data_IF_320428742996
#
_entry.id   IF_320428742996
#
_cell.length_a   1.000
_cell.length_b   1.000
_cell.length_c   1.000
_cell.angle_alpha   90.00
_cell.angle_beta   90.00
_cell.angle_gamma   90.00
#
_symmetry.space_group_name_H-M   'P 1'
#
loop_
_entity.id
_entity.type
_entity.pdbx_description
1 polymer ?
#
# COMPACT_ATOMS: atom_id res chain seq x y z
N UNK A 1 6.38 0.02 -6.61
CA UNK A 1 7.80 -0.57 -6.11
C UNK A 1 8.25 -1.59 -5.81
N UNK A 2 8.04 -2.63 -5.86
CA UNK A 2 8.41 -4.39 -6.12
C UNK A 2 8.86 -4.50 -7.72
N UNK A 3 8.43 -3.88 -8.59
CA UNK A 3 9.28 -3.64 -10.43
C UNK A 3 10.31 -2.46 -10.09
N UNK A 4 10.27 -1.96 -9.44
CA UNK A 4 11.30 -0.90 -9.03
C UNK A 4 12.10 -1.18 -8.10
N UNK A 5 12.01 -1.98 -7.69
CA UNK A 5 12.95 -2.73 -6.38
C UNK A 5 14.02 -3.46 -6.70
N UNK A 6 15.23 -3.02 -6.59
CA UNK A 6 16.25 -4.48 -6.63
C UNK A 6 16.89 -4.89 -5.16
N UNK A 7 16.44 -6.51 -5.77
CA UNK A 7 16.25 -7.24 -4.06
C UNK A 7 17.84 -7.77 -3.96
N UNK A 8 18.38 -7.49 -4.62
CA UNK A 8 19.74 -8.44 -4.69
C UNK A 8 20.90 -6.79 -3.74
N UNK A 9 20.83 -5.39 -3.95
CA UNK A 9 21.25 -4.76 -3.40
C UNK A 9 20.98 -3.96 -2.54
N UNK A 10 19.46 -4.28 -2.36
CA UNK A 10 17.92 -3.46 -1.33
C UNK A 10 17.94 -2.37 -1.61
N UNK A 11 17.97 -2.11 -2.46
CA UNK A 11 17.67 -0.42 -3.12
C UNK A 11 16.58 -0.15 -4.17
N UNK A 12 15.68 0.77 -4.02
CA UNK A 12 14.24 1.16 -4.71
C UNK A 12 14.91 2.39 -5.73
N UNK A 13 14.32 2.42 -6.35
CA UNK A 13 14.16 3.35 -7.76
C UNK A 13 13.93 4.84 -7.29
N UNK A 14 14.74 5.81 -6.73
CA UNK A 14 14.40 7.04 -6.33
C UNK A 14 14.98 8.45 -7.15
N UNK A 15 14.06 9.25 -7.67
CA UNK A 15 14.99 9.88 -8.47
C UNK A 15 16.06 10.19 -9.04
N UNK A 16 15.69 9.38 -10.09
CA UNK A 16 16.37 8.81 -10.80
C UNK A 16 17.66 7.84 -11.07
N UNK A 17 17.86 7.19 -9.77
CA UNK A 17 18.91 6.79 -9.30
C UNK A 17 18.36 5.73 -8.46
N UNK A 18 19.24 4.42 -8.21
CA UNK A 18 18.66 3.31 -7.03
C UNK A 18 19.34 3.77 -5.93
N UNK A 19 18.28 3.92 -4.73
CA UNK A 19 18.66 4.63 -3.49
C UNK A 19 18.57 3.52 -1.97
N UNK A 20 19.55 3.26 -1.01
CA UNK A 20 19.32 2.59 -0.15
C UNK A 20 18.62 3.36 0.88
N UNK A 21 18.41 2.59 2.17
CA UNK A 21 18.21 3.32 3.01
C UNK A 21 18.31 4.45 3.73
N UNK A 22 19.38 4.50 3.77
CA UNK A 22 20.24 5.95 4.05
C UNK A 22 20.20 7.18 3.45
N UNK A 23 19.35 7.24 2.34
CA UNK A 23 19.04 8.28 1.63
C UNK A 23 17.75 8.57 2.13
N UNK A 24 16.92 8.17 3.00
CA UNK A 24 15.74 8.44 3.65
C UNK A 24 15.88 8.99 5.26
N UNK A 25 17.33 8.65 5.69
CA UNK A 25 17.48 8.94 6.74
C UNK A 25 16.76 10.64 7.20
N UNK A 26 16.90 11.32 6.72
CA UNK A 26 16.47 12.58 6.95
C UNK A 26 14.86 12.79 7.60
N UNK A 27 13.92 11.88 6.77
CA UNK A 27 12.29 11.84 7.39
C UNK A 27 12.32 10.96 8.94
N UNK A 28 13.15 10.36 9.49
CA UNK A 28 13.22 10.27 10.61
C UNK A 28 12.52 8.95 10.92
N UNK A 29 12.21 8.30 9.71
CA UNK A 29 11.13 7.49 9.72
C UNK A 29 11.72 5.88 9.93
N UNK A 30 13.02 5.56 10.07
CA UNK A 30 13.92 4.69 9.91
C UNK A 30 13.67 3.21 9.83
N UNK A 31 11.99 3.41 10.92
CA UNK A 31 11.04 1.70 11.15
C UNK A 31 10.36 1.60 10.10
N UNK A 32 9.84 2.57 9.57
CA UNK A 32 8.71 2.50 8.39
C UNK A 32 9.69 2.44 7.12
N UNK A 33 10.68 3.21 6.85
CA UNK A 33 11.68 2.65 5.62
C UNK A 33 11.80 1.44 5.54
N UNK A 34 12.39 0.79 6.84
CA UNK A 34 12.44 -0.47 7.13
C UNK A 34 11.89 -1.31 6.38
N UNK A 35 10.64 -1.31 7.00
CA UNK A 35 9.54 -2.20 6.76
C UNK A 35 9.04 -1.92 4.97
N UNK A 36 9.58 -1.35 4.60
CA UNK A 36 8.93 -0.71 3.19
C UNK A 36 9.86 -1.58 2.35
N UNK A 37 11.38 -1.98 2.52
CA UNK A 37 12.31 -2.51 1.73
C UNK A 37 12.10 -3.95 1.95
N UNK A 38 11.69 -4.39 3.27
CA UNK A 38 10.86 -5.53 3.43
C UNK A 38 10.20 -6.06 2.69
N UNK A 39 9.11 -5.28 2.31
CA UNK A 39 7.93 -5.93 2.08
C UNK A 39 8.38 -6.18 0.41
N UNK A 40 9.40 -4.31 0.07
CA UNK A 40 9.41 -4.54 -1.48
C UNK A 40 10.49 -6.06 -1.98
N UNK A 41 11.69 -6.41 -0.80
CA UNK A 41 12.27 -7.47 -0.85
C UNK A 41 11.43 -8.77 -0.66
N UNK A 42 10.60 -8.88 0.03
CA UNK A 42 9.52 -10.03 0.28
C UNK A 42 8.71 -10.12 -1.27
N UNK A 43 8.32 -9.29 -1.92
CA UNK A 43 7.39 -9.02 -2.98
C UNK A 43 8.11 -9.22 -4.24
N UNK A 44 10.19 -9.07 -4.73
CA UNK A 44 10.68 -9.51 -5.76
C UNK A 44 10.75 -11.04 -5.49
N UNK A 45 11.24 -11.19 -4.19
CA UNK A 45 11.37 -12.83 -4.58
C UNK A 45 10.61 -13.61 -4.66
N UNK A 46 9.21 -13.68 -5.03
CA UNK A 46 7.82 -14.16 -5.48
C UNK A 46 8.06 -14.33 -6.89
N UNK A 47 8.76 -12.97 -7.37
CA UNK A 47 8.63 -12.65 -9.60
C UNK A 47 7.43 -13.01 -9.77
N UNK A 48 7.02 -12.32 -9.56
CA UNK A 48 5.19 -12.46 -10.57
C UNK A 48 5.84 -11.11 -11.66
N UNK A 49 4.81 -11.88 -12.45
CA UNK A 49 5.03 -11.04 -14.14
C UNK A 49 4.13 -9.82 -13.98
N UNK A 50 3.93 -9.16 -15.01
CA UNK A 50 2.89 -8.07 -15.08
C UNK A 50 1.72 -7.87 -15.07
N UNK A 51 1.38 -9.52 -15.54
CA UNK A 51 -0.39 -9.28 -15.29
C UNK A 51 -0.74 -9.95 -13.95
N UNK A 52 0.63 -10.81 -13.27
CA UNK A 52 -0.19 -11.33 -11.95
C UNK A 52 0.16 -9.98 -10.81
N UNK A 53 0.95 -8.91 -11.08
CA UNK A 53 1.49 -7.93 -10.63
C UNK A 53 -0.29 -6.63 -10.80
N UNK A 54 -0.25 -6.81 -12.03
CA UNK A 54 -2.05 -6.22 -12.53
C UNK A 54 -2.97 -6.74 -11.35
N UNK A 55 -3.09 -7.69 -11.58
CA UNK A 55 -4.47 -8.60 -11.16
C UNK A 55 -4.33 -8.48 -9.40
N UNK A 56 -3.31 -8.93 -8.99
CA UNK A 56 -2.92 -9.09 -7.61
C UNK A 56 -3.24 -7.24 -6.56
N UNK A 57 -2.69 -6.00 -7.99
CA UNK A 57 -3.18 -5.06 -7.35
C UNK A 57 -4.62 -4.45 -7.58
N UNK A 58 -5.61 -4.86 -8.72
CA UNK A 58 -6.52 -4.84 -8.35
C UNK A 58 -7.76 -5.55 -7.61
N UNK A 59 -7.07 -6.59 -6.83
CA UNK A 59 -7.56 -7.20 -5.98
C UNK A 59 -7.37 -6.39 -4.72
N UNK A 60 -6.15 -5.79 -4.43
CA UNK A 60 -5.83 -5.22 -3.27
C UNK A 60 -7.10 -3.74 -3.24
N UNK A 61 -6.71 -3.32 -3.95
CA UNK A 61 -7.81 -1.87 -4.78
C UNK A 61 -9.47 -2.19 -4.01
N UNK A 62 -9.84 -3.72 -4.70
CA UNK A 62 -11.42 -4.03 -4.57
C UNK A 62 -11.36 -4.53 -3.49
N UNK A 63 -11.55 -4.31 -2.27
CA UNK A 63 -11.17 -4.99 -0.61
C UNK A 63 -12.75 -4.48 -0.05
N UNK A 64 -13.43 -5.52 0.00
CA UNK A 64 -15.13 -4.80 0.20
C UNK A 64 -14.56 -4.75 1.97
N UNK A 65 -14.02 -4.72 2.84
CA UNK A 65 -13.71 -4.56 4.09
C UNK A 65 -13.53 -3.08 4.06
N UNK A 66 -13.32 -2.28 3.39
CA UNK A 66 -12.89 -1.15 3.38
C UNK A 66 -14.40 -0.16 4.46
N UNK A 67 -13.51 0.57 5.11
CA UNK A 67 -15.32 1.39 6.30
C UNK A 67 -15.61 2.18 5.11
N UNK A 68 -17.18 2.33 5.30
CA UNK A 68 -17.87 3.59 4.94
C UNK A 68 -18.52 3.02 3.48
N UNK A 69 -18.06 1.96 2.99
CA UNK A 69 -18.67 1.49 2.07
C UNK A 69 -20.24 1.40 2.08
N UNK A 70 -20.89 2.06 0.83
CA UNK A 70 -22.31 1.57 0.71
C UNK A 70 -22.75 0.34 -0.08
N UNK A 71 -22.11 -0.27 -1.22
CA UNK A 71 -21.77 -1.26 -2.00
C UNK A 71 -21.39 -2.92 -1.42
N UNK A 72 -21.08 -2.97 -0.66
CA UNK A 72 -20.60 -3.71 -0.09
C UNK A 72 -20.65 -5.26 -0.64
N UNK A 73 -21.46 -5.63 -0.89
CA UNK A 73 -22.14 -7.34 -1.91
C UNK A 73 -21.43 -7.31 -3.12
N UNK A 74 -21.68 -6.13 -3.90
CA UNK A 74 -21.16 -5.83 -4.90
C UNK A 74 -19.60 -5.72 -5.20
N UNK A 75 -18.96 -4.71 -4.31
CA UNK A 75 -17.47 -4.92 -4.37
C UNK A 75 -16.88 -6.44 -3.97
N UNK A 76 -17.92 -7.01 -3.47
CA UNK A 76 -17.13 -8.17 -2.96
C UNK A 76 -17.10 -9.31 -3.98
N UNK A 77 -18.66 -9.49 -4.11
CA UNK A 77 -18.52 -10.16 -5.92
C UNK A 77 -17.55 -9.97 -6.96
N UNK A 78 -17.13 -8.70 -7.24
CA UNK A 78 -16.35 -8.23 -7.80
C UNK A 78 -14.35 -8.67 -7.46
N UNK A 79 -14.76 -8.68 -6.08
CA UNK A 79 -13.14 -8.68 -6.05
C UNK A 79 -12.79 -10.38 -5.71
N UNK A 80 -14.32 -11.11 -5.46
CA UNK A 80 -14.09 -12.53 -5.52
C UNK A 80 -13.79 -13.08 -7.28
N UNK A 81 -14.32 -12.39 -8.25
CA UNK A 81 -14.04 -12.66 -9.63
C UNK A 81 -12.47 -12.30 -10.07
N UNK A 82 -12.07 -11.50 -8.82
CA UNK A 82 -10.40 -11.08 -9.48
C UNK A 82 -9.79 -12.03 -8.79
N UNK A 83 -10.02 -12.61 -7.85
CA UNK A 83 -9.42 -13.54 -7.03
C UNK A 83 -9.26 -14.70 -7.82
N UNK A 84 -10.20 -15.30 -8.28
CA UNK A 84 -10.65 -16.65 -9.64
C UNK A 84 -9.70 -16.05 -10.42
N UNK A 85 -9.73 -14.83 -11.22
CA UNK A 85 -9.12 -14.53 -12.23
C UNK A 85 -7.47 -14.64 -11.81
N UNK A 86 -7.06 -13.81 -10.94
CA UNK A 86 -5.37 -13.83 -10.26
C UNK A 86 -5.13 -15.41 -10.26
N UNK A 87 -6.16 -16.25 -9.56
CA UNK A 87 -5.82 -17.92 -9.35
C UNK A 87 -5.29 -18.04 -10.71
N UNK A 88 -6.47 -18.36 -11.70
CA UNK A 88 -6.39 -18.52 -12.96
C UNK A 88 -5.03 -18.60 -14.06
N UNK A 89 -4.08 -17.23 -13.54
CA UNK A 89 -3.57 -17.16 -13.92
C UNK A 89 -2.35 -17.38 -13.62
N UNK A 90 -2.54 -17.40 -12.47
CA UNK A 90 -0.92 -18.38 -10.98
C UNK A 90 -0.78 -19.68 -11.98
N UNK A 91 -2.22 -20.91 -12.22
CA UNK A 91 -1.90 -21.95 -12.35
C UNK A 91 -1.74 -21.90 -14.07
N UNK A 92 -2.02 -21.03 -15.25
CA UNK A 92 -1.26 -20.81 -16.32
C UNK A 92 0.01 -20.76 -16.15
N UNK A 93 0.40 -20.37 -15.94
CA UNK A 93 1.87 -19.84 -15.17
C UNK A 93 2.81 -21.11 -14.31
N UNK A 94 2.03 -22.07 -14.15
CA UNK A 94 2.64 -22.97 -13.71
C UNK A 94 3.20 -22.88 -12.40
N UNK A 95 2.64 -21.57 -11.16
CA UNK A 95 2.54 -21.49 -10.05
C UNK A 95 1.95 -22.74 -9.33
N UNK A 96 2.74 -22.74 -8.03
CA UNK A 96 1.95 -23.29 -6.75
C UNK A 96 1.09 -22.77 -6.34
N UNK A 97 0.14 -23.35 -5.89
CA UNK A 97 -0.79 -22.87 -5.00
C UNK A 97 -0.84 -22.03 -4.20
N UNK A 98 0.29 -21.89 -3.56
CA UNK A 98 0.99 -21.70 -2.04
C UNK A 98 1.22 -20.09 -2.14
N UNK A 99 1.96 -19.89 -3.59
CA UNK A 99 1.44 -18.21 -4.18
C UNK A 99 0.47 -17.26 -3.96
N UNK A 100 -0.53 -17.70 -4.39
CA UNK A 100 -1.69 -16.97 -4.34
C UNK A 100 -2.14 -17.06 -2.71
N UNK A 101 -1.73 -17.77 -1.51
CA UNK A 101 -1.59 -17.59 -0.22
C UNK A 101 -0.64 -16.57 0.16
N UNK A 102 0.38 -16.84 -0.16
CA UNK A 102 1.33 -16.17 0.35
C UNK A 102 1.07 -14.26 -0.28
N UNK A 103 -0.04 -14.08 -1.34
CA UNK A 103 -0.10 -12.99 -2.11
C UNK A 103 -1.32 -12.34 -1.00
N UNK A 104 -1.81 -13.07 -0.44
CA UNK A 104 -3.15 -12.68 -0.09
C UNK A 104 -2.21 -12.50 1.52
N UNK A 105 -1.77 -13.20 1.97
CA UNK A 105 -0.79 -12.55 3.01
C UNK A 105 -0.22 -11.51 3.21
N UNK A 106 -0.06 -10.86 2.05
CA UNK A 106 0.91 -9.39 1.59
C UNK A 106 -0.05 -8.55 1.81
N UNK A 107 -1.64 -8.70 1.68
CA UNK A 107 -2.52 -7.57 2.13
C UNK A 107 -2.83 -7.33 3.11
N UNK A 108 -2.29 -7.49 4.52
CA UNK A 108 -2.46 -7.74 5.69
C UNK A 108 -1.21 -6.78 6.06
N UNK A 109 -0.08 -7.52 5.44
CA UNK A 109 1.40 -6.26 5.90
C UNK A 109 1.24 -4.66 5.00
N UNK A 110 0.47 -4.78 3.81
CA UNK A 110 0.32 -3.47 3.00
C UNK A 110 -0.71 -2.67 3.84
N UNK A 111 -1.53 -2.96 4.87
CA UNK A 111 -2.49 -2.26 5.47
C UNK A 111 -1.62 -1.97 6.89
N UNK A 112 -0.85 -2.68 7.30
CA UNK A 112 0.30 -1.77 8.66
C UNK A 112 0.92 -1.37 8.11
N UNK A 113 1.65 -1.51 6.73
CA UNK A 113 2.24 -0.26 6.00
C UNK A 113 1.82 1.15 5.92
N UNK A 114 0.55 0.78 5.66
CA UNK A 114 0.12 2.10 5.37
C UNK A 114 -0.54 2.91 7.00
N UNK A 115 -0.83 2.03 7.32
CA UNK A 115 -1.35 2.59 9.26
C UNK A 115 -0.33 3.08 9.79
N UNK A 116 1.05 2.42 9.72
CA UNK A 116 2.62 3.18 9.95
C UNK A 116 2.80 4.65 9.47
N UNK A 117 2.66 4.25 7.99
CA UNK A 117 2.35 6.05 7.26
C UNK A 117 1.69 6.70 7.81
N UNK A 118 0.36 7.03 8.18
CA UNK A 118 -0.37 7.23 8.50
C UNK A 118 0.09 8.02 9.93
N UNK A 119 0.67 7.33 11.01
CA UNK A 119 1.27 7.36 12.19
C UNK A 119 2.30 8.56 11.77
N UNK A 120 3.13 7.97 11.22
CA UNK A 120 4.06 9.14 11.02
C UNK A 120 3.85 10.50 10.64
N UNK A 121 2.85 10.35 9.14
CA UNK A 121 2.52 11.96 8.64
C UNK A 121 1.49 12.58 9.75
N UNK A 122 0.69 12.00 10.74
CA UNK A 122 -0.13 12.58 11.70
C UNK A 122 1.46 13.28 12.80
N UNK A 123 2.07 12.66 13.24
CA UNK A 123 3.46 13.11 14.18
C UNK A 123 4.27 14.53 13.17
N UNK A 124 4.46 14.38 12.34
CA UNK A 124 4.92 15.23 11.06
C UNK A 124 4.06 16.45 11.10
N UNK A 125 2.55 16.33 10.58
CA UNK A 125 2.14 17.67 10.36
C UNK A 125 1.95 18.41 12.11
N UNK A 126 1.51 17.15 13.16
CA UNK A 126 1.38 17.74 14.25
C UNK A 126 2.96 19.02 14.56
N UNK A 127 4.34 18.86 14.24
CA UNK A 127 5.08 19.14 14.52
C UNK A 127 5.50 20.49 13.09
N UNK A 128 4.65 20.11 12.26
CA UNK A 128 5.28 21.26 11.04
C UNK A 128 4.03 21.77 10.74
N UNK A 129 2.88 22.12 11.01
CA UNK A 129 1.23 22.20 10.50
C UNK A 129 2.00 23.08 9.02
N UNK A 130 2.24 24.44 9.35
CA UNK A 130 2.71 25.03 7.88
C UNK A 130 3.11 24.56 6.81
N UNK A 131 4.08 23.77 7.14
CA UNK A 131 4.72 23.13 5.93
C UNK A 131 3.80 22.36 5.18
N UNK A 132 3.10 21.42 5.83
CA UNK A 132 2.27 20.96 5.19
C UNK A 132 0.86 21.35 4.46
N UNK A 133 0.99 22.51 5.59
CA UNK A 133 -0.72 23.51 4.80
C UNK A 133 -0.09 23.51 3.38
N UNK A 134 1.22 24.43 3.64
CA UNK A 134 1.90 25.61 2.06
C UNK A 134 2.53 24.66 1.07
N UNK A 135 3.45 23.54 1.34
CA UNK A 135 4.05 22.66 0.27
C UNK A 135 3.49 21.12 0.18
N UNK A 136 3.00 20.75 1.06
CA UNK A 136 2.33 19.19 0.62
C UNK A 136 1.42 19.71 -0.80
N UNK A 137 1.38 18.75 -1.47
CA UNK A 137 0.24 18.28 -3.19
C UNK A 137 -0.42 18.05 -2.15
N UNK A 138 -1.60 18.90 -2.81
CA UNK A 138 -3.13 19.12 -2.59
C UNK A 138 -4.06 17.48 -2.61
N UNK A 139 -3.34 16.59 -3.25
CA UNK A 139 -3.98 14.88 -3.74
C UNK A 139 -3.19 14.63 -2.00
N UNK A 140 -2.19 14.50 -2.12
CA UNK A 140 -1.77 13.91 -0.90
C UNK A 140 -2.54 14.45 0.42
N UNK A 141 -2.75 15.52 0.21
CA UNK A 141 -3.68 15.91 1.57
C UNK A 141 -4.88 15.53 1.68
N UNK A 142 -5.52 15.05 0.32
CA UNK A 142 -7.10 15.10 -0.24
C UNK A 142 -7.00 13.22 0.56
N UNK A 143 -5.95 12.85 0.29
CA UNK A 143 -6.18 11.21 0.61
C UNK A 143 -5.47 10.86 2.42
N UNK A 144 -4.61 11.78 2.71
CA UNK A 144 -3.85 11.46 4.05
C UNK A 144 -4.21 12.77 5.09
N UNK A 145 -5.09 13.59 4.70
CA UNK A 145 -5.17 14.86 5.34
C UNK A 145 -6.31 14.82 6.48
N UNK A 146 -7.51 14.28 6.31
CA UNK A 146 -8.33 13.68 6.88
C UNK A 146 -8.82 14.54 7.58
N UNK A 147 -9.52 15.41 7.60
CA UNK A 147 -11.14 15.80 8.24
C UNK A 147 -12.09 14.74 7.75
N UNK A 148 -11.93 13.51 8.05
CA UNK A 148 -12.90 12.18 7.54
C UNK A 148 -13.54 11.72 8.84
N UNK A 149 -12.48 12.38 9.83
CA UNK A 149 -12.84 11.46 11.62
C UNK A 149 -13.87 12.65 12.44
N UNK A 150 -14.33 13.92 11.66
CA UNK A 150 -15.15 14.59 12.51
C UNK A 150 -16.57 14.85 12.08
N UNK A 151 -17.13 14.27 11.30
CA UNK A 151 -18.48 14.09 11.27
C UNK A 151 -19.94 13.52 11.89
N UNK A 152 -19.36 13.30 13.10
CA UNK A 152 -20.00 12.56 14.27
C UNK A 152 -20.21 13.43 15.48
N UNK A 153 -21.19 14.48 15.36
CA UNK A 153 -21.86 15.21 16.13
C UNK A 153 -21.99 16.99 15.39
N UNK A 154 -23.06 17.31 14.79
CA UNK A 154 -24.73 17.56 15.74
C UNK A 154 -25.81 17.12 15.04
N UNK A 155 -26.08 15.67 15.85
CA UNK A 155 -27.58 15.94 15.79
C UNK A 155 -28.23 17.23 16.72
N UNK A 156 -28.46 18.47 16.46
CA UNK A 156 -28.60 19.16 17.53
C UNK A 156 -29.68 20.14 16.82
N UNK A 157 -31.36 19.59 17.32
CA UNK A 157 -32.40 20.97 16.73
C UNK A 157 -33.78 19.66 16.28
#
# INVERSE_FOLDING_TARGET
MCRAFDSQNSTVYFDGKYAGTDVFKALGCDDLIRLVFEFGKSMSVIHLSEEEIALFSAYVLMSADRTWLQEKVKVEKLQQKIQLALQHVLQKNGREDVVLTKLICKVSTLRALVSRHTEKLTAFRATYPDIVQAHFPPLYKELFGSDFEQGSMSIDG
#
